data_IF_974804598110
#
_entry.id   IF_974804598110
#
_cell.length_a   1.000
_cell.length_b   1.000
_cell.length_c   1.000
_cell.angle_alpha   90.00
_cell.angle_beta   90.00
_cell.angle_gamma   90.00
#
_symmetry.space_group_name_H-M   'P 1'
#
loop_
_entity.id
_entity.type
_entity.pdbx_description
1 polymer ?
#
# COMPACT_ATOMS: atom_id res chain seq x y z
N UNK A 1 -2.32 -33.56 -2.03
CA UNK A 1 -2.82 -31.80 -1.88
C UNK A 1 -1.19 -31.10 -1.20
N UNK A 2 -0.64 -30.75 -1.31
CA UNK A 2 0.13 -30.18 -0.24
C UNK A 2 0.50 -28.83 -0.34
N UNK A 3 -0.01 -28.08 0.36
CA UNK A 3 -0.28 -27.05 0.83
C UNK A 3 0.70 -25.85 1.42
N UNK A 4 1.41 -25.32 -0.11
CA UNK A 4 2.35 -24.57 0.70
C UNK A 4 2.23 -23.54 1.19
N UNK A 5 2.28 -23.68 2.55
CA UNK A 5 1.88 -22.71 3.36
C UNK A 5 2.75 -21.33 3.22
N UNK A 6 2.70 -19.59 2.97
CA UNK A 6 3.75 -19.34 2.38
C UNK A 6 2.68 -18.23 2.87
N UNK A 7 3.79 -17.55 4.21
CA UNK A 7 3.35 -16.65 5.13
C UNK A 7 4.41 -15.51 4.69
N UNK A 8 3.97 -14.27 4.40
CA UNK A 8 4.70 -13.45 4.39
C UNK A 8 4.28 -12.02 5.54
N UNK A 9 5.77 -11.84 5.57
CA UNK A 9 6.02 -10.56 6.48
C UNK A 9 5.97 -9.33 5.97
N UNK A 10 5.31 -8.52 6.04
CA UNK A 10 5.76 -6.90 5.57
C UNK A 10 6.11 -5.61 6.88
N UNK A 11 7.08 -5.24 7.20
CA UNK A 11 7.30 -4.53 8.37
C UNK A 11 7.39 -2.76 7.31
N UNK A 12 6.43 -1.78 7.60
CA UNK A 12 6.52 -0.65 7.17
C UNK A 12 6.65 0.41 7.69
N UNK A 13 8.27 0.86 8.28
CA UNK A 13 8.30 2.16 9.07
C UNK A 13 7.87 3.35 8.11
N UNK A 14 7.01 3.97 8.96
CA UNK A 14 6.42 5.44 8.57
C UNK A 14 6.67 6.74 9.61
N UNK A 15 7.44 7.61 8.90
CA UNK A 15 7.18 8.85 9.66
C UNK A 15 6.20 9.59 8.91
N UNK A 16 5.44 10.87 10.10
CA UNK A 16 4.26 11.92 9.36
C UNK A 16 4.80 13.07 10.02
N UNK A 17 4.18 13.96 9.55
CA UNK A 17 4.52 15.51 10.12
C UNK A 17 3.35 15.68 9.23
N UNK A 18 2.63 16.91 10.03
CA UNK A 18 1.36 17.65 10.02
C UNK A 18 1.11 19.02 10.53
N UNK A 19 0.49 19.59 9.83
CA UNK A 19 -0.29 20.67 10.69
C UNK A 19 -1.49 21.09 10.93
N UNK A 20 -2.18 21.83 12.02
CA UNK A 20 -3.62 22.26 11.84
C UNK A 20 -3.97 23.38 12.30
N UNK A 21 -4.68 24.26 11.45
CA UNK A 21 -4.93 25.05 11.32
C UNK A 21 -6.99 25.20 11.85
N UNK A 22 -6.71 26.22 12.39
CA UNK A 22 -8.32 26.19 12.68
C UNK A 22 -8.61 27.41 11.79
N UNK A 23 -9.73 27.87 11.19
CA UNK A 23 -10.62 28.65 10.96
C UNK A 23 -11.76 29.20 11.47
N UNK A 24 -12.70 30.11 11.48
CA UNK A 24 -13.69 30.43 11.78
C UNK A 24 -14.45 28.80 12.65
N UNK A 25 -15.06 28.20 11.20
CA UNK A 25 -16.72 27.22 11.20
C UNK A 25 -15.38 25.92 10.30
N UNK A 26 -14.31 25.70 10.48
CA UNK A 26 -13.46 24.90 9.64
C UNK A 26 -12.13 24.70 10.43
N UNK A 27 -11.71 23.46 9.98
CA UNK A 27 -10.09 23.16 10.60
C UNK A 27 -9.78 22.31 9.02
N UNK A 28 -8.49 22.49 8.79
CA UNK A 28 -7.58 22.31 8.06
C UNK A 28 -6.22 21.73 8.30
N UNK A 29 -5.94 20.42 8.19
CA UNK A 29 -5.01 19.50 8.38
C UNK A 29 -4.21 18.92 7.19
N UNK A 30 -3.07 19.84 6.77
CA UNK A 30 -2.32 19.14 6.06
C UNK A 30 -1.33 17.99 6.45
N UNK A 31 -0.79 17.03 5.88
CA UNK A 31 0.17 16.14 6.47
C UNK A 31 1.17 15.43 4.91
N UNK A 32 2.24 15.30 5.65
CA UNK A 32 3.48 14.59 4.60
C UNK A 32 3.76 13.24 5.64
N UNK A 33 3.56 12.19 4.52
CA UNK A 33 4.62 11.25 5.22
C UNK A 33 5.81 10.70 4.50
N UNK A 34 6.55 9.56 4.94
CA UNK A 34 7.20 9.27 4.55
C UNK A 34 7.56 8.06 4.79
N UNK A 35 7.87 7.08 4.32
CA UNK A 35 8.47 5.51 4.80
C UNK A 35 8.67 4.71 4.11
N UNK A 36 9.41 3.40 4.39
CA UNK A 36 10.02 2.27 3.60
C UNK A 36 9.34 1.06 4.56
N UNK A 37 9.05 0.13 3.10
CA UNK A 37 8.46 -1.19 3.44
C UNK A 37 9.09 -2.07 2.95
N UNK A 38 10.05 -3.25 3.89
CA UNK A 38 10.45 -3.91 4.12
C UNK A 38 9.96 -5.65 3.73
N UNK A 39 10.20 -6.11 2.53
CA UNK A 39 9.37 -7.61 2.29
C UNK A 39 10.29 -8.31 2.67
N UNK A 40 9.94 -9.38 3.66
CA UNK A 40 11.06 -10.78 4.22
C UNK A 40 11.19 -11.71 3.14
N UNK A 41 10.06 -11.40 2.01
CA UNK A 41 9.95 -12.67 1.11
C UNK A 41 10.38 -12.71 -0.22
N UNK A 42 11.56 -12.62 -0.25
CA UNK A 42 12.41 -11.99 -2.20
C UNK A 42 12.41 -13.17 -3.50
N UNK A 43 11.60 -14.13 -3.13
CA UNK A 43 11.15 -14.89 -3.89
C UNK A 43 9.79 -15.98 -3.75
N UNK A 44 8.95 -15.77 -4.41
CA UNK A 44 7.37 -16.54 -4.51
C UNK A 44 7.72 -18.10 -5.66
N UNK A 45 8.20 -18.77 -5.43
CA UNK A 45 8.00 -20.00 -6.29
C UNK A 45 6.43 -20.74 -6.60
N UNK A 46 6.22 -20.79 -7.62
CA UNK A 46 4.70 -21.39 -7.61
C UNK A 46 4.82 -22.28 -8.41
N UNK A 47 4.54 -23.72 -7.57
CA UNK A 47 4.76 -24.35 -8.59
C UNK A 47 3.63 -25.40 -9.04
N UNK A 48 3.57 -25.26 -10.43
CA UNK A 48 2.32 -25.26 -10.89
C UNK A 48 2.52 -26.35 -11.87
N UNK A 49 1.32 -27.21 -13.09
CA UNK A 49 1.31 -27.93 -13.21
C UNK A 49 -0.55 -28.31 -14.22
N UNK A 50 0.00 -28.50 -15.69
CA UNK A 50 -1.46 -28.26 -16.89
C UNK A 50 -2.63 -29.03 -16.16
N UNK A 51 -3.85 -28.73 -16.34
CA UNK A 51 -4.95 -29.25 -15.74
C UNK A 51 -5.14 -30.79 -16.53
N UNK A 52 -4.95 -32.26 -15.96
CA UNK A 52 -4.94 -33.07 -17.58
C UNK A 52 -3.69 -33.81 -17.10
N UNK A 53 -2.57 -33.22 -16.66
CA UNK A 53 -1.23 -34.38 -16.84
C UNK A 53 -1.16 -35.29 -16.20
N UNK A 54 -0.56 -36.28 -16.28
CA UNK A 54 -0.22 -37.47 -15.33
C UNK A 54 0.78 -37.61 -14.47
N UNK A 55 0.97 -38.07 -13.00
CA UNK A 55 2.00 -37.58 -12.13
C UNK A 55 3.12 -37.49 -12.64
N UNK A 56 3.64 -38.24 -13.71
CA UNK A 56 4.80 -38.91 -14.63
C UNK A 56 5.60 -37.35 -15.32
N UNK A 57 4.38 -36.19 -15.88
CA UNK A 57 4.54 -35.00 -16.75
C UNK A 57 5.11 -34.18 -15.70
N UNK A 58 6.07 -33.95 -14.10
CA UNK A 58 6.55 -33.07 -13.71
C UNK A 58 5.34 -32.22 -13.47
N UNK A 59 6.24 -31.01 -12.85
CA UNK A 59 5.80 -29.48 -12.42
C UNK A 59 6.59 -28.54 -12.91
N UNK A 60 6.17 -27.27 -13.50
CA UNK A 60 6.67 -26.24 -13.70
C UNK A 60 7.00 -24.86 -12.05
N UNK A 61 8.23 -24.49 -12.23
CA UNK A 61 8.20 -23.54 -11.36
C UNK A 61 8.45 -22.25 -11.93
N UNK A 62 7.70 -21.36 -11.49
CA UNK A 62 7.45 -19.65 -11.23
C UNK A 62 8.00 -19.06 -10.84
N UNK A 63 9.19 -17.98 -10.37
CA UNK A 63 9.40 -17.52 -9.35
C UNK A 63 8.73 -16.06 -9.61
N UNK A 64 7.90 -15.63 -8.99
CA UNK A 64 7.85 -14.31 -8.91
C UNK A 64 8.76 -13.57 -7.50
N UNK A 65 9.13 -12.54 -7.82
CA UNK A 65 10.05 -11.62 -7.17
C UNK A 65 9.33 -10.06 -6.92
N UNK A 66 8.86 -10.12 -5.25
CA UNK A 66 8.34 -8.96 -4.65
C UNK A 66 9.58 -7.98 -4.60
N UNK A 67 9.49 -6.67 -4.81
CA UNK A 67 10.98 -5.95 -4.20
C UNK A 67 10.70 -6.29 -3.19
N UNK A 68 12.48 -6.47 -2.46
CA UNK A 68 12.63 -6.57 -0.94
C UNK A 68 12.58 -4.57 -0.38
N UNK A 69 12.53 -4.03 -1.04
CA UNK A 69 12.15 -2.64 -0.10
C UNK A 69 11.30 -1.69 -1.35
N UNK A 70 10.97 -0.99 -0.49
CA UNK A 70 9.80 -0.30 -1.20
C UNK A 70 9.69 1.31 -0.74
N UNK A 71 9.89 2.32 -1.22
CA UNK A 71 9.86 3.88 -0.84
C UNK A 71 8.55 4.25 -0.58
N UNK A 72 8.35 4.83 -0.01
CA UNK A 72 6.47 5.43 0.47
C UNK A 72 6.34 6.82 0.42
N UNK A 73 5.63 7.76 -0.03
CA UNK A 73 6.05 9.10 -0.14
C UNK A 73 4.84 9.47 0.25
N UNK A 74 4.01 9.87 0.83
CA UNK A 74 2.44 10.69 0.86
C UNK A 74 2.00 11.89 1.40
N UNK A 75 1.23 12.89 0.20
CA UNK A 75 1.34 14.12 0.47
C UNK A 75 -0.58 14.28 0.88
N UNK A 76 -0.74 14.46 1.66
CA UNK A 76 -2.80 14.66 1.84
C UNK A 76 -3.16 16.36 2.59
N UNK A 77 -4.36 16.42 2.46
CA UNK A 77 -4.85 17.28 3.29
C UNK A 77 -5.90 16.97 3.31
N UNK A 78 -6.67 17.15 4.99
CA UNK A 78 -8.04 17.35 5.36
C UNK A 78 -8.62 18.22 6.24
N UNK A 79 -9.83 18.75 5.34
CA UNK A 79 -11.03 19.62 5.27
C UNK A 79 -11.73 19.06 6.71
N UNK A 80 -12.29 19.34 7.65
CA UNK A 80 -13.31 19.79 8.67
C UNK A 80 -14.26 20.88 8.71
N UNK A 81 -15.57 20.34 8.37
CA UNK A 81 -16.51 21.86 9.16
C UNK A 81 -17.02 21.55 10.24
N UNK A 82 -17.60 22.47 10.73
CA UNK A 82 -18.39 22.68 11.69
C UNK A 82 -19.76 22.28 11.45
N UNK A 83 -20.26 21.98 10.49
CA UNK A 83 -21.07 21.15 10.19
C UNK A 83 -21.65 19.99 10.06
N UNK A 84 -20.63 19.27 9.72
CA UNK A 84 -20.09 17.58 10.19
C UNK A 84 -19.56 17.09 8.88
N UNK A 85 -19.25 18.07 7.85
CA UNK A 85 -18.98 17.28 6.91
C UNK A 85 -17.34 17.17 7.13
N UNK A 86 -16.55 16.44 6.18
CA UNK A 86 -15.19 15.99 6.07
C UNK A 86 -14.95 15.70 4.59
N UNK A 87 -13.99 16.40 4.15
CA UNK A 87 -13.00 16.00 2.89
C UNK A 87 -11.59 15.44 3.23
N UNK A 88 -11.23 15.08 2.34
CA UNK A 88 -9.97 14.57 2.29
C UNK A 88 -9.23 14.20 0.99
N UNK A 89 -7.93 14.50 0.76
CA UNK A 89 -7.09 14.75 -0.36
C UNK A 89 -5.76 14.19 0.08
N UNK A 90 -5.36 13.03 -0.87
CA UNK A 90 -4.21 12.28 -0.99
C UNK A 90 -3.55 12.24 -2.27
N UNK A 91 -2.63 12.04 -2.01
CA UNK A 91 -1.48 11.78 -3.24
C UNK A 91 -0.51 11.12 -2.61
N UNK A 92 -0.09 9.93 -3.08
CA UNK A 92 0.48 8.79 -3.15
C UNK A 92 1.56 8.27 -4.03
N UNK A 93 2.92 8.11 -3.61
CA UNK A 93 4.00 8.03 -4.37
C UNK A 93 5.01 6.71 -3.94
N UNK A 94 4.73 5.15 -4.36
CA UNK A 94 5.74 4.62 -3.92
C UNK A 94 6.65 3.95 -5.33
N UNK A 95 7.94 3.56 -4.87
CA UNK A 95 8.87 2.69 -5.73
C UNK A 95 9.77 1.79 -5.15
N UNK A 96 10.19 1.08 -6.08
CA UNK A 96 11.04 0.19 -5.73
C UNK A 96 11.96 0.37 -7.00
N UNK A 97 12.90 -0.82 -7.09
CA UNK A 97 13.63 -1.20 -8.20
C UNK A 97 13.52 -1.64 -9.78
N UNK A 98 12.16 -1.63 -9.70
CA UNK A 98 11.70 -1.75 -11.27
C UNK A 98 10.36 -0.62 -11.38
N UNK A 99 9.63 -0.18 -10.38
CA UNK A 99 8.49 0.01 -10.40
C UNK A 99 8.31 1.25 -9.99
N UNK A 100 7.80 2.59 -10.16
CA UNK A 100 6.99 3.52 -9.88
C UNK A 100 5.64 3.72 -9.66
N UNK A 101 4.52 3.40 -9.01
CA UNK A 101 3.51 3.88 -8.23
C UNK A 101 3.12 4.96 -7.62
N UNK A 102 2.05 6.00 -8.82
CA UNK A 102 1.06 7.02 -8.70
C UNK A 102 -0.04 7.00 -7.96
N UNK A 103 -0.62 7.26 -7.30
CA UNK A 103 -2.09 7.12 -6.45
C UNK A 103 -2.91 8.58 -5.94
N UNK A 104 -3.68 8.39 -6.55
CA UNK A 104 -4.63 9.77 -6.02
C UNK A 104 -5.98 9.20 -5.24
N UNK A 105 -6.02 9.48 -4.18
CA UNK A 105 -7.24 9.63 -3.45
C UNK A 105 -8.23 11.15 -2.78
N UNK A 106 -9.55 10.89 -3.19
CA UNK A 106 -10.37 11.94 -2.41
C UNK A 106 -11.57 10.86 -1.84
N UNK A 107 -11.66 11.32 -0.19
CA UNK A 107 -12.98 11.03 0.63
C UNK A 107 -13.61 11.91 0.67
N UNK A 108 -14.99 11.79 0.83
CA UNK A 108 -15.98 12.73 1.16
C UNK A 108 -16.66 11.99 2.24
N UNK A 109 -17.20 12.57 3.55
CA UNK A 109 -17.98 12.04 4.49
C UNK A 109 -18.78 13.54 5.38
N UNK A 110 -19.86 12.78 5.75
CA UNK A 110 -21.13 13.55 6.27
C UNK A 110 -21.33 13.03 7.48
N UNK A 111 -21.68 13.98 8.85
CA UNK A 111 -21.87 13.12 9.71
C UNK A 111 -23.11 14.00 10.35
N UNK A 112 -24.38 13.31 10.22
CA UNK A 112 -25.35 13.92 10.73
C UNK A 112 -25.63 13.47 12.49
#
# INVERSE_FOLDING_TARGET
MQGSNHTSVIVSPTVEIGGRFTLDDAVLRPFLSAGVSFNSNDARVVKSRFVGAALQDGTFQTYLNSPAVVGNVTAGLTFYAANGFEAKAEYALSAGESFLVQRGSLRFAYHF
#
